data_IF_342707891945
#
_entry.id   IF_342707891945
#
_cell.length_a   1.000
_cell.length_b   1.000
_cell.length_c   1.000
_cell.angle_alpha   90.00
_cell.angle_beta   90.00
_cell.angle_gamma   90.00
#
_symmetry.space_group_name_H-M   'P 1'
#
loop_
_entity.id
_entity.type
_entity.pdbx_description
1 polymer ?
#
# COMPACT_ATOMS: atom_id res chain seq x y z
N UNK A 1 -5.34 -0.26 4.28
CA UNK A 1 -6.19 1.51 4.73
C UNK A 1 -5.43 2.24 5.70
N UNK A 2 -4.98 3.28 6.10
CA UNK A 2 -4.75 4.24 6.92
C UNK A 2 -3.48 3.76 7.91
N UNK A 3 -2.73 2.53 7.41
CA UNK A 3 -1.45 2.74 8.06
C UNK A 3 -0.13 3.86 7.54
N UNK A 4 -0.45 4.60 7.02
CA UNK A 4 0.51 5.47 6.99
C UNK A 4 1.61 5.22 5.63
N UNK A 5 1.53 4.34 4.50
CA UNK A 5 1.90 4.20 3.63
C UNK A 5 2.68 5.28 2.78
N UNK A 6 1.83 6.58 2.66
CA UNK A 6 1.98 7.59 1.15
C UNK A 6 3.19 8.24 1.98
N UNK A 7 2.95 8.54 3.77
CA UNK A 7 3.56 9.51 4.56
C UNK A 7 4.96 8.55 4.57
N UNK A 8 4.88 7.35 5.19
CA UNK A 8 6.59 6.46 5.15
C UNK A 8 7.33 6.37 4.11
N UNK A 9 6.44 6.04 3.04
CA UNK A 9 7.08 5.80 1.50
C UNK A 9 7.21 7.26 1.29
N UNK A 10 7.17 8.60 1.41
CA UNK A 10 7.90 9.94 1.36
C UNK A 10 9.15 10.09 1.68
N UNK A 11 9.00 9.97 3.27
CA UNK A 11 9.94 10.06 4.47
C UNK A 11 11.45 9.38 3.89
N UNK A 12 10.82 7.88 3.65
CA UNK A 12 11.63 6.82 3.54
C UNK A 12 12.42 6.98 1.99
N UNK A 13 11.93 7.67 1.15
CA UNK A 13 12.55 8.06 -0.53
C UNK A 13 13.49 9.12 -0.34
N UNK A 14 13.10 9.91 1.07
CA UNK A 14 13.66 11.23 0.87
C UNK A 14 15.43 10.51 1.55
N UNK A 15 15.04 10.24 2.42
CA UNK A 15 16.52 9.00 3.26
C UNK A 15 17.21 8.46 2.28
N UNK A 16 16.13 7.68 1.40
CA UNK A 16 17.25 7.06 0.00
C UNK A 16 17.73 7.61 -0.68
N UNK A 17 17.53 9.45 -0.67
CA UNK A 17 17.40 9.74 -2.26
C UNK A 17 16.83 9.75 -3.57
N UNK A 18 15.80 8.81 -3.28
CA UNK A 18 15.26 8.07 -4.52
C UNK A 18 13.60 8.92 -4.90
N UNK A 19 13.21 8.43 -5.54
CA UNK A 19 11.74 9.10 -5.93
C UNK A 19 10.34 7.99 -5.22
N UNK A 20 9.51 8.87 -4.57
CA UNK A 20 7.90 7.98 -4.07
C UNK A 20 7.17 8.10 -5.48
N UNK A 21 6.41 7.16 -5.58
CA UNK A 21 5.74 7.14 -6.33
C UNK A 21 4.35 6.28 -5.37
N UNK A 22 3.36 7.15 -5.21
CA UNK A 22 1.76 7.16 -5.24
C UNK A 22 0.58 6.66 -6.32
N UNK A 23 0.51 4.82 -6.54
CA UNK A 23 -0.14 4.43 -7.18
C UNK A 23 -1.25 4.52 -7.62
N UNK A 24 -1.81 5.38 -7.06
CA UNK A 24 -3.26 5.76 -6.81
C UNK A 24 -2.84 7.54 -7.48
N UNK A 25 -2.46 7.86 -6.90
CA UNK A 25 -2.02 9.54 -7.59
C UNK A 25 -1.37 9.71 -9.28
N UNK A 26 -0.63 8.32 -9.17
CA UNK A 26 -0.28 7.85 -10.68
C UNK A 26 -1.59 7.16 -12.17
N UNK A 27 -2.59 6.39 -11.27
CA UNK A 27 -3.34 6.29 -11.65
C UNK A 27 -4.09 7.15 -12.09
N UNK A 28 -5.04 8.04 -10.85
CA UNK A 28 -5.40 9.27 -11.23
C UNK A 28 -5.11 9.80 -12.75
N UNK A 29 -3.97 10.43 -12.36
CA UNK A 29 -2.97 11.46 -13.40
C UNK A 29 -2.89 10.56 -15.06
N UNK A 30 -2.77 9.76 -15.06
CA UNK A 30 -3.05 8.59 -16.16
C UNK A 30 -4.44 8.45 -16.60
N UNK A 31 -5.28 8.19 -15.87
CA UNK A 31 -7.02 7.90 -16.28
C UNK A 31 -7.38 9.62 -16.40
N UNK A 32 -6.82 10.98 -16.03
CA UNK A 32 -7.59 12.28 -16.00
C UNK A 32 -8.66 12.01 -15.24
N UNK A 33 -8.58 10.78 -13.77
CA UNK A 33 -10.03 10.97 -13.31
C UNK A 33 -9.68 10.75 -11.56
N UNK A 34 -10.54 10.82 -10.96
CA UNK A 34 -10.25 10.59 -9.45
C UNK A 34 -11.17 9.30 -9.90
N UNK A 35 -10.56 8.45 -8.48
CA UNK A 35 -10.43 7.40 -8.04
C UNK A 35 -12.07 6.83 -7.58
N UNK A 36 -12.47 7.50 -7.22
CA UNK A 36 -14.33 7.99 -6.49
C UNK A 36 -15.12 8.08 -7.88
N UNK A 37 -14.62 9.12 -8.96
CA UNK A 37 -14.99 9.13 -9.99
C UNK A 37 -15.15 7.49 -10.74
N UNK A 38 -13.81 6.72 -10.97
CA UNK A 38 -13.60 5.42 -11.35
C UNK A 38 -14.47 4.79 -11.22
N UNK A 39 -14.07 4.65 -10.11
CA UNK A 39 -15.14 3.33 -9.02
C UNK A 39 -16.87 3.73 -9.69
N UNK A 40 -17.57 4.59 -9.57
CA UNK A 40 -18.86 4.90 -10.27
C UNK A 40 -19.10 4.88 -10.88
N UNK A 41 -18.14 5.33 -12.24
CA UNK A 41 -18.56 5.35 -13.44
C UNK A 41 -18.36 4.03 -14.39
N UNK A 42 -16.93 3.31 -14.15
CA UNK A 42 -16.32 2.07 -14.74
C UNK A 42 -16.03 1.07 -14.09
N UNK A 43 -16.52 1.35 -12.59
CA UNK A 43 -16.42 0.19 -11.95
C UNK A 43 -15.14 -0.38 -11.25
N UNK A 44 -15.33 -1.71 -10.37
CA UNK A 44 -13.56 -1.89 -9.30
C UNK A 44 -13.37 -2.71 -10.78
N UNK A 45 -13.66 -3.31 -11.12
CA UNK A 45 -12.48 -4.00 -12.42
C UNK A 45 -11.94 -3.55 -13.05
N UNK A 46 -12.37 -2.02 -13.73
CA UNK A 46 -11.79 -1.78 -14.77
C UNK A 46 -10.74 -0.97 -13.72
N UNK A 47 -11.04 -0.31 -12.75
CA UNK A 47 -9.83 0.29 -11.48
C UNK A 47 -8.78 -0.48 -11.55
N UNK A 48 -9.00 -2.05 -11.05
CA UNK A 48 -8.21 -3.21 -10.69
C UNK A 48 -7.45 -3.21 -12.45
N UNK A 49 -7.86 -3.35 -13.42
CA UNK A 49 -6.93 -3.79 -14.55
C UNK A 49 -6.04 -2.68 -14.66
N UNK A 50 -6.64 -1.57 -14.30
CA UNK A 50 -5.42 -0.26 -14.31
C UNK A 50 -4.62 -0.30 -13.66
N UNK A 51 -4.65 -0.02 -12.58
CA UNK A 51 -3.98 -0.33 -11.73
C UNK A 51 -2.49 -1.12 -11.69
N UNK A 52 -3.07 -2.51 -11.81
CA UNK A 52 -2.36 -3.96 -12.57
C UNK A 52 -1.46 -3.39 -13.69
N UNK A 53 -1.86 -2.73 -14.38
CA UNK A 53 -1.07 -2.17 -15.66
C UNK A 53 -0.30 -1.15 -15.18
N UNK A 54 -0.47 -0.25 -14.46
CA UNK A 54 0.65 0.85 -14.28
C UNK A 54 1.55 0.68 -12.76
N UNK A 55 1.01 -0.55 -12.11
CA UNK A 55 2.03 -1.11 -11.23
C UNK A 55 2.91 -1.42 -11.93
N UNK A 56 2.49 -2.73 -13.39
CA UNK A 56 3.80 -2.72 -14.28
C UNK A 56 4.58 -2.11 -14.77
N UNK A 57 4.27 -1.33 -15.31
CA UNK A 57 4.97 0.42 -15.85
C UNK A 57 5.77 0.60 -15.05
N UNK A 58 5.29 1.04 -14.08
CA UNK A 58 6.30 1.68 -12.69
C UNK A 58 7.30 0.61 -12.53
N UNK A 59 6.95 -0.93 -12.37
CA UNK A 59 8.26 -1.58 -12.10
C UNK A 59 9.01 -2.07 -13.19
N UNK A 60 8.68 -1.96 -14.36
CA UNK A 60 9.42 -1.86 -15.74
C UNK A 60 10.97 -0.32 -15.53
N UNK A 61 10.45 0.46 -15.09
CA UNK A 61 11.44 1.31 -14.86
C UNK A 61 12.78 1.50 -13.75
N UNK A 62 13.47 1.63 -15.04
CA UNK A 62 14.96 0.94 -14.20
C UNK A 62 15.67 1.55 -13.17
N UNK A 63 15.06 3.14 -13.28
CA UNK A 63 15.29 3.92 -12.16
C UNK A 63 15.22 3.51 -10.13
N UNK A 64 15.65 3.21 -9.31
CA UNK A 64 15.37 3.02 -7.88
C UNK A 64 14.06 3.99 -7.60
N UNK A 65 12.67 3.37 -6.76
CA UNK A 65 12.14 4.00 -6.22
C UNK A 65 11.63 3.78 -5.71
N UNK A 66 10.72 4.29 -5.39
CA UNK A 66 9.38 3.45 -3.74
C UNK A 66 7.69 3.76 -4.08
N UNK A 67 7.12 2.39 -4.80
CA UNK A 67 5.74 2.53 -4.91
C UNK A 67 5.40 1.88 -3.54
N UNK A 68 4.44 3.45 -3.15
CA UNK A 68 3.16 3.65 -2.37
C UNK A 68 2.09 3.04 -2.81
N UNK A 69 1.52 1.53 -2.55
CA UNK A 69 0.59 0.51 -3.31
C UNK A 69 -0.74 0.66 -2.47
N UNK A 70 -1.95 0.71 -3.17
CA UNK A 70 -3.44 0.77 -2.57
C UNK A 70 -4.10 -0.84 -1.81
N UNK A 71 -4.52 -0.59 -0.66
CA UNK A 71 -4.80 -2.02 -0.05
C UNK A 71 -5.03 -3.14 -0.78
N UNK A 72 -5.55 -3.06 -1.65
CA UNK A 72 -6.26 -3.76 -3.08
C UNK A 72 -5.25 -3.97 -3.91
N UNK A 73 -4.27 -3.68 -4.07
CA UNK A 73 -3.19 -4.07 -5.22
C UNK A 73 -2.30 -5.10 -5.11
N UNK A 74 -1.84 -5.96 -3.65
CA UNK A 74 -1.37 -7.13 -3.64
C UNK A 74 -2.18 -8.29 -3.87
N UNK A 75 -3.76 -7.90 -3.70
CA UNK A 75 -4.33 -9.11 -3.95
C UNK A 75 -5.02 -9.61 -4.88
N UNK A 76 -5.32 -8.98 -6.21
CA UNK A 76 -5.39 -8.66 -7.43
C UNK A 76 -4.45 -9.20 -8.44
N UNK A 77 -4.79 -10.11 -9.31
CA UNK A 77 -3.77 -10.37 -11.28
C UNK A 77 -2.15 -10.73 -10.20
N UNK A 78 -1.76 -11.44 -9.47
CA UNK A 78 -1.16 -12.16 -9.02
C UNK A 78 0.60 -10.83 -8.09
N UNK A 79 -0.43 -9.46 -8.28
CA UNK A 79 0.71 -8.52 -7.83
C UNK A 79 1.79 -8.97 -6.89
N UNK A 80 1.05 -9.18 -5.83
CA UNK A 80 2.35 -9.59 -4.66
C UNK A 80 3.25 -11.01 -5.58
N UNK A 81 2.98 -11.51 -5.94
CA UNK A 81 4.04 -12.05 -6.34
C UNK A 81 5.32 -11.67 -7.69
N UNK A 82 4.37 -11.05 -8.15
CA UNK A 82 5.40 -9.82 -9.05
C UNK A 82 5.90 -8.97 -8.58
N UNK A 83 5.49 -8.18 -7.81
CA UNK A 83 5.89 -6.81 -6.87
C UNK A 83 7.54 -7.78 -5.49
N UNK A 84 7.08 -9.08 -5.13
CA UNK A 84 8.37 -9.86 -4.56
C UNK A 84 9.49 -9.97 -5.35
N UNK A 85 9.19 -10.27 -6.93
CA UNK A 85 10.46 -10.66 -8.60
C UNK A 85 11.22 -9.85 -8.42
N UNK A 86 10.04 -8.54 -8.09
CA UNK A 86 11.15 -7.46 -9.09
C UNK A 86 11.30 -6.25 -7.90
N UNK A 87 11.16 -6.35 -6.24
CA UNK A 87 11.78 -5.00 -5.84
C UNK A 87 11.60 -5.76 -4.07
N UNK A 88 11.82 -5.15 -2.79
CA UNK A 88 11.67 -5.42 -1.46
C UNK A 88 9.99 -5.09 -1.48
N UNK A 89 9.31 -5.73 -1.42
CA UNK A 89 8.12 -5.66 -0.63
C UNK A 89 8.23 -5.53 0.83
N UNK A 90 7.45 -4.52 1.45
CA UNK A 90 6.97 -4.14 2.66
C UNK A 90 5.71 -3.76 2.95
N UNK A 91 5.26 -4.75 4.43
CA UNK A 91 4.10 -4.58 4.36
C UNK A 91 4.35 -3.82 5.87
N UNK A 92 3.20 -2.66 6.37
CA UNK A 92 3.59 -1.73 7.61
C UNK A 92 2.33 -2.42 8.32
N UNK A 93 2.56 -3.16 9.24
CA UNK A 93 1.61 -4.09 9.89
C UNK A 93 0.91 -3.59 11.01
N UNK A 94 -0.14 -2.97 10.95
CA UNK A 94 -0.87 -2.41 11.84
C UNK A 94 -2.05 -3.04 12.60
N UNK A 95 -2.60 -2.99 13.83
CA UNK A 95 -3.81 -3.51 14.57
C UNK A 95 -4.83 -3.41 13.66
N UNK A 96 -5.75 -3.86 13.56
CA UNK A 96 -6.78 -4.13 12.73
C UNK A 96 -8.33 -3.05 13.45
N UNK A 97 -8.33 -3.60 14.60
CA UNK A 97 -8.73 -2.26 15.55
C UNK A 97 -8.62 -0.51 15.40
N UNK A 98 -7.28 -0.53 15.71
CA UNK A 98 -6.78 0.82 15.67
C UNK A 98 -6.62 1.35 13.93
N UNK A 99 -6.59 0.21 13.04
CA UNK A 99 -7.04 0.81 11.47
C UNK A 99 -8.91 1.67 11.02
N UNK A 100 -9.39 0.73 11.74
CA UNK A 100 -11.01 0.39 11.93
C UNK A 100 -11.37 1.68 12.27
N UNK A 101 -10.86 2.06 13.23
CA UNK A 101 -11.05 3.49 14.14
C UNK A 101 -10.70 4.65 13.27
N UNK A 102 -9.40 4.20 13.08
CA UNK A 102 -8.91 5.74 12.13
C UNK A 102 -9.83 5.81 11.10
N UNK A 103 -10.30 4.63 10.26
CA UNK A 103 -10.95 4.78 9.20
C UNK A 103 -12.31 5.40 9.44
N UNK A 104 -12.65 5.22 10.59
CA UNK A 104 -14.31 5.67 10.46
C UNK A 104 -13.93 7.84 11.18
N UNK A 105 -13.07 7.63 11.29
CA UNK A 105 -12.69 9.38 11.48
C UNK A 105 -11.94 10.09 10.40
N UNK A 106 -11.60 9.31 9.64
CA UNK A 106 -11.44 9.69 8.56
C UNK A 106 -12.38 10.81 7.51
N UNK A 107 -11.97 11.73 6.95
CA UNK A 107 -13.02 12.96 6.23
C UNK A 107 -12.81 12.60 4.74
N UNK A 108 -11.88 11.66 4.42
CA UNK A 108 -11.40 10.97 2.51
C UNK A 108 -12.37 10.05 2.68
N UNK A 109 -13.07 10.52 1.78
CA UNK A 109 -13.96 9.02 0.71
C UNK A 109 -13.28 7.67 0.62
N UNK A 110 -13.17 6.58 0.86
CA UNK A 110 -12.59 5.40 0.25
C UNK A 110 -13.72 4.93 -0.04
N UNK A 111 -13.69 4.21 -1.28
CA UNK A 111 -15.07 3.44 -2.03
C UNK A 111 -15.23 1.92 -1.29
N UNK A 112 -13.91 1.47 -1.28
CA UNK A 112 -14.13 0.11 -0.53
C UNK A 112 -14.50 0.36 0.84
N UNK A 113 -13.96 1.44 1.21
CA UNK A 113 -14.36 1.19 3.21
C UNK A 113 -15.51 1.28 3.19
N UNK A 114 -16.51 2.81 2.75
CA UNK A 114 -17.27 2.86 2.72
C UNK A 114 -18.65 1.52 1.77
N UNK A 115 -17.93 1.25 1.09
CA UNK A 115 -19.03 -0.47 0.38
C UNK A 115 -19.25 -1.20 1.84
N UNK A 116 -18.11 -1.89 2.66
CA UNK A 116 -18.17 -2.62 3.91
C UNK A 116 -19.47 -2.44 4.62
N UNK A 117 -20.03 -1.30 5.41
CA UNK A 117 -21.30 -1.11 5.67
C UNK A 117 -20.98 -1.59 7.34
N UNK A 118 -20.06 -2.44 7.84
CA UNK A 118 -20.36 -3.06 8.88
C UNK A 118 -18.69 -3.22 9.63
N UNK A 119 -18.97 -3.43 11.06
CA UNK A 119 -17.27 -3.50 11.23
C UNK A 119 -17.13 -5.16 11.45
N UNK A 120 -17.89 -5.97 11.20
CA UNK A 120 -17.73 -7.47 10.88
C UNK A 120 -17.62 -8.14 9.61
N UNK A 121 -17.78 -6.96 8.25
CA UNK A 121 -17.21 -7.16 6.75
C UNK A 121 -15.93 -6.52 6.98
N UNK A 122 -15.99 -5.43 7.50
CA UNK A 122 -14.52 -5.19 7.81
C UNK A 122 -13.29 -6.05 8.23
N UNK A 123 -13.57 -6.54 9.37
CA UNK A 123 -12.45 -7.42 9.96
C UNK A 123 -12.53 -9.01 8.66
N UNK A 124 -13.69 -9.41 8.44
CA UNK A 124 -13.30 -10.54 7.44
C UNK A 124 -12.57 -9.79 5.88
N UNK A 125 -12.56 -8.64 5.33
CA UNK A 125 -12.44 -8.08 4.19
C UNK A 125 -10.74 -7.83 4.35
N UNK A 126 -10.43 -7.40 5.89
CA UNK A 126 -9.12 -7.33 6.49
C UNK A 126 -8.45 -8.84 6.61
N UNK A 127 -8.71 -9.41 7.13
CA UNK A 127 -8.17 -10.84 6.91
C UNK A 127 -8.10 -11.50 5.53
N UNK A 128 -9.15 -11.26 4.84
CA UNK A 128 -8.71 -11.92 3.28
C UNK A 128 -7.32 -11.25 2.96
N UNK A 129 -7.41 -10.42 2.94
CA UNK A 129 -6.31 -9.38 2.14
C UNK A 129 -5.13 -9.62 3.49
N UNK A 130 -4.89 -9.62 4.48
CA UNK A 130 -3.78 -9.84 5.54
C UNK A 130 -3.13 -11.28 4.93
N UNK A 131 -3.47 -11.97 4.67
CA UNK A 131 -3.00 -13.12 4.25
C UNK A 131 -2.03 -12.75 2.68
N UNK A 132 -1.99 -12.26 2.10
CA UNK A 132 -1.50 -11.81 1.46
C UNK A 132 -0.53 -10.38 1.45
N UNK A 133 -0.84 -9.75 2.35
CA UNK A 133 0.29 -8.58 3.31
C UNK A 133 1.66 -9.64 3.62
N UNK A 134 1.13 -10.95 4.60
CA UNK A 134 2.04 -11.67 5.04
C UNK A 134 3.03 -12.36 4.63
N UNK A 135 2.82 -12.20 2.89
CA UNK A 135 3.80 -12.57 1.91
C UNK A 135 4.72 -12.02 1.70
N UNK A 136 5.46 -10.37 1.90
CA UNK A 136 6.07 -8.91 2.58
C UNK A 136 7.19 -9.96 2.43
N UNK A 137 8.04 -9.13 1.66
CA UNK A 137 9.62 -9.55 2.35
C UNK A 137 10.03 -9.28 3.48
N UNK A 138 9.35 -7.98 4.03
CA UNK A 138 9.92 -7.12 5.27
C UNK A 138 8.12 -7.25 5.86
N UNK A 139 8.07 -7.34 7.00
CA UNK A 139 7.01 -6.86 8.02
C UNK A 139 7.34 -5.89 8.61
N UNK A 140 6.97 -4.93 9.39
CA UNK A 140 7.18 -3.88 9.85
C UNK A 140 5.72 -3.55 10.49
N UNK A 141 6.22 -4.28 12.22
CA UNK A 141 5.25 -3.87 12.93
C UNK A 141 5.29 -2.32 12.68
N UNK A 142 3.81 -1.82 13.21
CA UNK A 142 4.08 0.05 13.15
C UNK A 142 2.98 -0.36 14.36
N UNK A 143 3.49 -0.48 16.20
CA UNK A 143 2.51 0.04 16.72
C UNK A 143 1.97 1.40 16.92
N UNK A 144 0.76 1.62 18.30
CA UNK A 144 0.33 2.64 17.63
C UNK A 144 1.06 3.84 18.19
N UNK A 145 2.03 3.34 19.11
CA UNK A 145 2.79 4.37 20.35
C UNK A 145 4.19 4.69 19.52
N UNK A 146 4.20 4.09 18.06
CA UNK A 146 5.62 4.28 17.70
C UNK A 146 5.65 5.61 16.74
N UNK A 147 6.47 6.41 16.80
CA UNK A 147 6.51 7.71 16.32
C UNK A 147 7.32 7.18 14.83
N UNK A 148 6.78 8.13 13.49
CA UNK A 148 7.12 8.05 12.00
C UNK A 148 8.80 7.40 12.03
N UNK A 149 9.45 7.91 12.48
CA UNK A 149 11.04 8.43 12.56
C UNK A 149 11.96 6.81 13.71
N UNK A 150 10.73 6.06 15.02
CA UNK A 150 10.69 5.28 15.14
C UNK A 150 10.56 3.78 13.82
N UNK A 151 9.67 4.10 13.48
CA UNK A 151 9.25 3.08 11.86
C UNK A 151 9.98 3.45 10.75
N UNK A 152 10.77 4.11 10.75
CA UNK A 152 11.41 4.76 9.51
C UNK A 152 13.05 3.77 10.16
N UNK A 153 13.32 4.24 11.13
CA UNK A 153 14.86 3.36 11.97
C UNK A 153 14.12 1.75 11.65
N UNK A 154 13.09 1.41 12.04
CA UNK A 154 12.88 -0.23 12.06
C UNK A 154 12.85 -0.58 10.58
N UNK A 155 12.51 0.09 9.19
CA UNK A 155 12.74 -0.01 7.85
C UNK A 155 13.88 -0.05 7.52
N UNK A 156 14.96 0.94 7.70
CA UNK A 156 16.19 0.89 7.78
C UNK A 156 17.05 0.14 7.94
N UNK A 157 16.92 -0.41 9.52
CA UNK A 157 17.61 -1.68 9.93
C UNK A 157 17.28 -2.91 9.03
N UNK A 158 15.86 -3.11 8.89
CA UNK A 158 15.17 -4.49 8.14
C UNK A 158 16.02 -4.64 6.88
N UNK A 159 15.96 -3.48 5.64
CA UNK A 159 16.67 -3.29 4.68
C UNK A 159 17.64 -3.66 4.51
N UNK A 160 18.34 -3.07 5.81
CA UNK A 160 19.78 -3.85 5.83
C UNK A 160 20.18 -5.23 6.19
N UNK A 161 19.42 -5.32 7.18
CA UNK A 161 20.16 -6.60 6.81
C UNK A 161 19.60 -7.88 6.06
N UNK A 162 18.62 -7.51 5.47
CA UNK A 162 17.93 -7.63 4.02
C UNK A 162 18.93 -8.05 2.99
N UNK A 163 19.56 -7.05 2.76
CA UNK A 163 21.13 -6.99 1.79
C UNK A 163 22.25 -7.61 2.21
N UNK A 164 22.21 -7.83 3.47
CA UNK A 164 23.74 -8.03 3.47
C UNK A 164 23.63 -9.56 4.49
N UNK A 165 22.53 -10.39 4.41
CA UNK A 165 21.90 -11.45 5.18
C UNK A 165 21.68 -12.97 3.90
N UNK A 166 21.98 -11.73 2.40
CA UNK A 166 22.33 -13.08 1.34
C UNK A 166 23.58 -13.86 1.32
#
# INVERSE_FOLDING_TARGET
>A
MGSGKSFLGKILARYMQITNIDLDAFLQKRESMEINKIFTEKGESYFRVKENKYLLELIKNKNSHIISCGGGTPFFFNNMEIMNKNGITIYLKRDSEFLYNYLLKSISKRPVFDSLNSKEKFFKHFEEREFFYLKSKLIINCDNFLSSEEIIQNIKSQLYDYRFKK
#
